data_IF_568926541516
#
_entry.id   IF_568926541516
#
_cell.length_a   1.000
_cell.length_b   1.000
_cell.length_c   1.000
_cell.angle_alpha   90.00
_cell.angle_beta   90.00
_cell.angle_gamma   90.00
#
_symmetry.space_group_name_H-M   'P 1'
#
loop_
_entity.id
_entity.type
_entity.pdbx_description
1 polymer ?
#
# COMPACT_ATOMS: atom_id res chain seq x y z
N UNK A 1 18.12 2.70 -0.38
CA UNK A 1 17.15 3.58 -0.30
C UNK A 1 15.80 3.12 0.76
N UNK A 2 15.11 1.73 0.92
CA UNK A 2 14.63 1.87 1.79
C UNK A 2 14.23 2.50 3.29
N UNK A 3 15.58 2.27 3.52
CA UNK A 3 16.26 2.15 5.27
C UNK A 3 16.08 3.74 5.31
N UNK A 4 16.79 4.57 4.38
CA UNK A 4 16.55 6.16 4.80
C UNK A 4 15.01 6.55 4.29
N UNK A 5 14.34 6.46 3.22
CA UNK A 5 12.74 5.92 3.00
C UNK A 5 12.21 6.65 4.46
N UNK A 6 12.28 5.14 4.54
CA UNK A 6 11.56 4.64 5.83
C UNK A 6 11.96 5.76 7.05
N UNK A 7 12.75 5.69 6.93
CA UNK A 7 13.90 6.42 8.40
C UNK A 7 13.16 7.80 8.21
N UNK A 8 12.85 8.25 7.14
CA UNK A 8 12.61 10.04 7.48
C UNK A 8 11.09 10.24 7.97
N UNK A 9 10.53 9.22 8.17
CA UNK A 9 8.96 9.21 8.56
C UNK A 9 8.88 9.37 10.04
N UNK A 10 8.51 10.46 10.55
CA UNK A 10 8.37 10.84 11.60
C UNK A 10 6.66 10.17 12.25
N UNK A 11 6.31 9.80 13.74
CA UNK A 11 5.67 9.52 14.33
C UNK A 11 5.24 10.61 14.66
N UNK A 12 3.90 11.37 14.87
CA UNK A 12 3.90 12.95 15.06
C UNK A 12 3.30 12.63 16.72
N UNK A 13 2.58 11.62 16.95
CA UNK A 13 2.17 11.48 18.49
C UNK A 13 3.27 10.94 19.17
N UNK A 14 3.88 10.18 19.04
CA UNK A 14 5.74 9.82 19.48
C UNK A 14 6.78 10.69 19.43
N UNK A 15 6.51 11.78 18.54
CA UNK A 15 7.95 13.04 18.38
C UNK A 15 9.18 11.98 17.73
N UNK A 16 9.08 10.83 17.16
CA UNK A 16 10.14 9.83 16.98
C UNK A 16 9.96 9.51 15.33
N UNK A 17 11.19 9.10 15.13
CA UNK A 17 11.30 8.72 13.28
C UNK A 17 11.39 7.29 13.54
N UNK A 18 10.97 6.29 12.81
CA UNK A 18 10.70 4.90 12.42
C UNK A 18 12.43 4.65 12.29
N UNK A 19 12.85 3.30 12.44
CA UNK A 19 14.19 2.64 12.51
C UNK A 19 13.49 2.08 11.20
N UNK A 20 14.12 2.50 10.12
CA UNK A 20 14.17 2.26 8.80
C UNK A 20 14.80 0.78 8.62
N UNK A 21 15.97 0.36 9.53
CA UNK A 21 16.85 -0.79 9.36
C UNK A 21 16.12 -1.81 10.27
N UNK A 22 15.26 -1.36 11.31
CA UNK A 22 14.46 -2.48 12.20
C UNK A 22 13.31 -2.49 11.14
N UNK A 23 12.68 -2.22 10.38
CA UNK A 23 11.63 -2.39 9.72
C UNK A 23 11.61 -3.27 7.62
N UNK A 24 13.21 -2.83 7.70
CA UNK A 24 13.74 -3.64 6.44
C UNK A 24 13.48 -4.98 5.47
N UNK A 25 13.06 -5.61 6.22
CA UNK A 25 12.59 -6.89 5.51
C UNK A 25 11.43 -6.84 5.25
N UNK A 26 10.14 -6.30 6.01
CA UNK A 26 8.97 -6.18 5.96
C UNK A 26 8.99 -4.82 4.68
N UNK A 27 9.11 -3.42 4.87
CA UNK A 27 9.37 -2.75 3.74
C UNK A 27 9.80 -3.58 2.43
N UNK A 28 10.37 -3.94 2.42
CA UNK A 28 11.04 -4.86 1.03
C UNK A 28 10.05 -5.95 0.58
N UNK A 29 9.66 -6.94 1.97
CA UNK A 29 8.40 -7.71 1.18
C UNK A 29 7.20 -6.92 0.49
N UNK A 30 6.71 -5.90 1.51
CA UNK A 30 5.54 -4.76 1.25
C UNK A 30 5.28 -4.37 0.04
N UNK A 31 6.57 -3.51 -0.72
CA UNK A 31 6.96 -2.84 -1.29
C UNK A 31 6.97 -4.16 -3.01
N UNK A 32 7.72 -5.10 -2.64
CA UNK A 32 8.12 -6.24 -3.98
C UNK A 32 7.21 -6.99 -3.34
N UNK A 33 5.88 -7.40 -3.09
CA UNK A 33 4.53 -8.05 -3.19
C UNK A 33 3.29 -7.16 -3.47
N UNK A 34 3.07 -5.40 -3.30
CA UNK A 34 2.17 -5.00 -4.02
C UNK A 34 2.42 -5.05 -5.42
N UNK A 35 3.62 -4.74 -5.97
CA UNK A 35 3.86 -4.34 -7.32
C UNK A 35 3.98 -5.70 -7.77
N UNK A 36 3.84 -6.80 -7.57
CA UNK A 36 4.07 -8.20 -8.13
C UNK A 36 2.68 -8.63 -8.27
N UNK A 37 1.90 -8.21 -7.17
CA UNK A 37 0.70 -8.32 -7.08
C UNK A 37 -0.41 -7.22 -8.31
N UNK A 38 -0.15 -6.44 -7.86
CA UNK A 38 -0.58 -5.39 -9.42
C UNK A 38 -0.16 -5.71 -10.67
N UNK A 39 1.21 -5.52 -10.96
CA UNK A 39 1.11 -6.57 -11.89
C UNK A 39 0.78 -7.58 -12.60
N UNK A 40 0.40 -8.57 -11.70
CA UNK A 40 -0.48 -9.85 -12.20
C UNK A 40 -1.77 -9.30 -12.25
N UNK A 41 -2.44 -8.50 -11.71
CA UNK A 41 -3.95 -7.75 -12.15
C UNK A 41 -3.70 -6.69 -13.24
N UNK A 42 -3.04 -6.53 -13.46
CA UNK A 42 -2.82 -5.71 -15.21
C UNK A 42 -2.81 -7.07 -16.25
N UNK A 43 -1.89 -8.02 -16.12
CA UNK A 43 -1.85 -9.09 -16.98
C UNK A 43 -3.41 -9.75 -16.83
N UNK A 44 -3.58 -9.81 -16.17
CA UNK A 44 -4.85 -9.89 -15.95
C UNK A 44 -6.31 -9.61 -16.57
N UNK A 45 -6.51 -8.89 -16.35
CA UNK A 45 -7.20 -7.47 -16.59
C UNK A 45 -7.30 -7.33 -18.36
N UNK A 46 -5.66 -7.58 -18.86
CA UNK A 46 -5.68 -7.20 -20.52
C UNK A 46 -5.98 -8.84 -21.23
N UNK A 47 -5.94 -9.64 -20.12
CA UNK A 47 -6.36 -11.40 -20.77
C UNK A 47 -7.76 -11.16 -20.54
N UNK A 48 -8.29 -10.55 -20.23
CA UNK A 48 -9.96 -11.18 -19.68
C UNK A 48 -10.65 -10.00 -20.39
N UNK A 49 -11.74 -10.43 -21.37
CA UNK A 49 -12.94 -9.55 -21.69
C UNK A 49 -14.02 -9.10 -21.00
N UNK A 50 -13.88 -10.05 -19.52
CA UNK A 50 -14.96 -9.52 -18.73
C UNK A 50 -14.74 -7.90 -17.88
N UNK A 51 -15.23 -7.07 -18.15
CA UNK A 51 -15.44 -5.60 -17.38
C UNK A 51 -15.73 -5.91 -16.11
N UNK A 52 -14.92 -5.22 -14.96
CA UNK A 52 -15.07 -5.53 -13.75
C UNK A 52 -16.05 -3.91 -12.81
N UNK A 53 -17.23 -4.75 -12.82
CA UNK A 53 -18.44 -3.61 -12.56
C UNK A 53 -17.78 -3.23 -11.45
N UNK A 54 -18.37 -1.76 -11.32
CA UNK A 54 -17.88 -1.02 -10.33
C UNK A 54 -18.67 -0.77 -9.04
N UNK A 55 -18.06 -0.73 -7.94
CA UNK A 55 -18.55 -1.40 -6.58
C UNK A 55 -19.59 0.25 -6.38
N UNK A 56 -20.79 0.15 -5.93
CA UNK A 56 -22.10 1.01 -5.74
C UNK A 56 -21.45 2.09 -4.65
N UNK A 57 -21.36 2.99 -4.58
CA UNK A 57 -20.54 4.53 -4.22
C UNK A 57 -19.10 4.76 -4.45
N UNK A 58 -19.01 4.04 -5.68
CA UNK A 58 -17.17 3.93 -6.02
C UNK A 58 -16.80 3.47 -7.59
N UNK A 59 -17.88 4.51 -7.99
CA UNK A 59 -18.04 4.21 -9.75
C UNK A 59 -17.46 5.39 -10.44
N UNK A 60 -16.77 6.71 -9.42
CA UNK A 60 -16.11 7.16 -10.31
C UNK A 60 -14.43 6.91 -10.07
N UNK A 61 -14.12 5.82 -9.41
CA UNK A 61 -12.72 5.40 -9.19
C UNK A 61 -12.32 4.31 -10.79
N UNK A 62 -11.15 4.21 -11.06
CA UNK A 62 -10.96 2.63 -12.05
C UNK A 62 -10.75 1.50 -11.36
N UNK A 63 -10.77 0.64 -11.71
CA UNK A 63 -10.40 -0.39 -11.38
C UNK A 63 -8.89 -0.77 -10.73
N UNK A 64 -8.02 0.10 -11.19
CA UNK A 64 -6.42 0.00 -10.78
C UNK A 64 -6.25 1.29 -9.46
N UNK A 65 -7.27 2.33 -9.44
CA UNK A 65 -7.50 3.12 -7.99
C UNK A 65 -8.51 2.24 -6.92
N UNK A 66 -9.24 1.26 -7.34
CA UNK A 66 -9.83 0.18 -6.58
C UNK A 66 -8.87 -0.49 -6.18
N UNK A 67 -7.51 -1.44 -6.55
CA UNK A 67 -6.88 -2.30 -6.60
C UNK A 67 -5.74 -1.85 -5.45
N UNK A 68 -5.59 -0.34 -5.36
CA UNK A 68 -4.85 -0.01 -4.57
C UNK A 68 -5.48 0.97 -2.73
N UNK A 69 -6.82 1.18 -2.85
CA UNK A 69 -7.99 1.39 -2.12
C UNK A 69 -8.16 0.36 -1.03
N UNK A 70 -8.56 -0.89 -2.03
CA UNK A 70 -8.42 -2.11 -1.34
C UNK A 70 -7.23 -2.89 -0.23
N UNK A 71 -5.95 -2.56 -1.01
CA UNK A 71 -4.57 -2.78 -0.42
C UNK A 71 -4.55 -1.99 1.13
N UNK A 72 -4.77 -0.53 0.80
CA UNK A 72 -4.49 0.27 1.79
C UNK A 72 -5.51 -0.18 3.64
N UNK A 73 -6.79 -0.81 2.65
CA UNK A 73 -7.63 -0.92 3.25
C UNK A 73 -7.44 -2.26 4.24
N UNK A 74 -7.19 -3.29 3.90
CA UNK A 74 -6.50 -4.57 4.64
C UNK A 74 -5.09 -4.41 5.53
N UNK A 75 -4.52 -3.35 4.92
CA UNK A 75 -3.13 -2.91 5.83
C UNK A 75 -3.71 -2.31 7.33
N UNK A 76 -4.83 -1.46 6.85
CA UNK A 76 -5.21 -0.63 8.17
C UNK A 76 -6.07 -1.59 9.27
N UNK A 77 -6.51 -2.58 8.96
CA UNK A 77 -7.34 -4.15 9.48
C UNK A 77 -6.10 -4.56 10.89
N UNK A 78 -5.13 -4.30 10.34
CA UNK A 78 -4.29 -5.43 11.20
C UNK A 78 -3.69 -5.26 12.93
N UNK A 79 -4.06 -3.64 12.81
CA UNK A 79 -3.52 -3.10 14.04
C UNK A 79 -4.36 -1.79 14.60
N UNK A 80 -5.51 -2.66 15.34
CA UNK A 80 -5.96 -1.15 15.86
C UNK A 80 -6.09 -0.07 16.78
N UNK A 81 -4.43 0.06 17.22
CA UNK A 81 -3.84 1.05 17.56
C UNK A 81 -3.06 1.90 17.64
N UNK A 82 -1.99 1.63 16.26
CA UNK A 82 -0.99 2.67 15.98
C UNK A 82 -1.06 3.11 14.61
N UNK A 83 -0.83 4.65 15.25
CA UNK A 83 -0.42 5.93 14.23
C UNK A 83 0.67 4.95 12.54
N UNK A 84 1.68 3.70 13.15
CA UNK A 84 2.34 3.27 12.31
C UNK A 84 2.29 2.47 11.05
N UNK A 85 0.59 2.64 10.69
CA UNK A 85 0.26 2.16 9.59
C UNK A 85 -0.16 2.99 8.39
N UNK A 86 -0.81 4.28 8.92
CA UNK A 86 -0.87 5.81 8.06
C UNK A 86 0.39 6.20 7.52
N UNK A 87 1.69 5.49 8.40
CA UNK A 87 2.72 6.17 7.25
C UNK A 87 3.24 5.08 6.71
N UNK A 88 2.79 3.67 7.09
CA UNK A 88 3.50 2.57 5.55
C UNK A 88 2.62 2.56 4.41
N UNK A 89 1.09 2.49 4.60
CA UNK A 89 0.24 2.79 3.36
C UNK A 89 0.39 4.13 2.87
N UNK A 90 0.71 5.16 2.98
CA UNK A 90 1.20 6.16 2.52
C UNK A 90 2.68 6.48 1.86
N UNK A 91 3.33 5.46 2.14
CA UNK A 91 4.83 5.39 1.44
C UNK A 91 4.66 4.46 0.72
N UNK A 92 3.92 3.28 0.75
CA UNK A 92 4.18 2.22 -0.66
C UNK A 92 3.17 3.04 -1.34
N UNK A 93 2.16 3.95 -1.59
CA UNK A 93 1.77 4.78 -2.83
C UNK A 93 2.84 5.75 -2.66
N UNK A 94 4.24 6.05 -2.82
CA UNK A 94 5.10 6.86 -2.91
C UNK A 94 5.60 6.47 -4.37
N UNK A 95 5.50 4.70 -4.80
CA UNK A 95 6.24 3.67 -5.11
C UNK A 95 5.45 3.54 -6.71
N UNK A 96 4.23 4.03 -6.55
CA UNK A 96 3.27 3.62 -7.48
C UNK A 96 2.43 4.80 -8.62
#
# INVERSE_FOLDING_TARGET
CFVRQYGAVKVAEAGIHLNGQLSLGENIADNGGVKTAFNAYRAWRANTSAEEPALPGFQNFTSEQMFFLAYANVSFLSLRNDNFCMLRASNILRFF
#
